data_IF_057066468428
#
_entry.id   IF_057066468428
#
_cell.length_a   1.000
_cell.length_b   1.000
_cell.length_c   1.000
_cell.angle_alpha   90.00
_cell.angle_beta   90.00
_cell.angle_gamma   90.00
#
_symmetry.space_group_name_H-M   'P 1'
#
loop_
_entity.id
_entity.type
_entity.pdbx_description
1 polymer ?
#
# COMPACT_ATOMS: atom_id res chain seq x y z
N UNK A 1 0.46 3.94 10.31
CA UNK A 1 2.09 3.66 11.35
C UNK A 1 3.02 3.69 10.42
N UNK A 2 3.53 3.74 9.45
CA UNK A 2 5.00 3.69 8.39
C UNK A 2 4.94 5.45 8.36
N UNK A 3 4.57 6.13 8.07
CA UNK A 3 4.42 7.65 7.38
C UNK A 3 4.84 8.17 8.43
N UNK A 4 3.89 7.84 9.86
CA UNK A 4 4.36 8.74 11.41
C UNK A 4 5.52 8.15 11.74
N UNK A 5 6.02 6.99 11.33
CA UNK A 5 7.72 6.41 12.13
C UNK A 5 8.60 7.88 10.96
N UNK A 6 8.57 7.28 9.91
CA UNK A 6 9.39 8.70 9.15
C UNK A 6 9.27 9.77 9.58
N UNK A 7 8.11 10.23 9.78
CA UNK A 7 7.92 11.83 9.94
C UNK A 7 8.77 11.97 11.56
N UNK A 8 8.38 10.95 12.72
CA UNK A 8 9.05 10.68 13.95
C UNK A 8 10.42 10.73 13.95
N UNK A 9 11.09 10.15 12.86
CA UNK A 9 12.56 10.23 12.49
C UNK A 9 13.21 11.13 12.26
N UNK A 10 12.04 11.87 10.88
CA UNK A 10 12.86 13.33 10.73
C UNK A 10 12.69 14.08 11.55
N UNK A 11 12.08 14.14 12.80
CA UNK A 11 11.63 15.53 13.81
C UNK A 11 12.67 15.05 14.61
N UNK A 12 13.16 13.45 15.23
CA UNK A 12 14.65 13.28 15.91
C UNK A 12 16.02 13.97 15.55
N UNK A 13 16.24 13.71 14.12
CA UNK A 13 17.34 14.28 13.07
C UNK A 13 17.47 16.14 12.95
N UNK A 14 15.72 16.09 12.63
CA UNK A 14 15.74 17.90 13.28
C UNK A 14 15.74 18.53 14.56
N UNK A 15 15.56 17.65 15.27
CA UNK A 15 16.11 18.03 16.74
C UNK A 15 17.73 18.18 17.20
N UNK A 16 18.41 17.45 16.52
CA UNK A 16 19.58 17.16 16.86
C UNK A 16 19.81 15.77 18.02
N UNK A 17 18.57 14.91 17.84
CA UNK A 17 18.29 14.05 18.99
C UNK A 17 19.45 12.89 18.63
N UNK A 18 19.22 12.07 17.25
CA UNK A 18 20.12 11.14 16.24
C UNK A 18 20.23 11.72 15.10
N UNK A 19 21.87 11.05 14.67
CA UNK A 19 21.90 11.73 13.44
C UNK A 19 21.56 10.19 12.09
N UNK A 20 21.48 9.61 12.80
CA UNK A 20 20.71 8.23 11.42
C UNK A 20 19.35 7.62 12.39
N UNK A 21 18.13 7.90 11.36
CA UNK A 21 17.18 7.04 11.64
C UNK A 21 16.85 5.59 10.46
N UNK A 22 16.61 4.88 11.22
CA UNK A 22 15.42 4.08 10.12
C UNK A 22 14.42 3.58 10.02
N UNK A 23 13.30 4.16 9.42
CA UNK A 23 11.86 3.99 9.54
C UNK A 23 11.28 3.23 8.24
N UNK A 24 10.73 1.81 9.14
CA UNK A 24 10.65 0.91 8.41
C UNK A 24 8.76 0.26 8.85
N UNK A 25 8.31 -0.31 7.85
CA UNK A 25 6.90 -0.95 8.28
C UNK A 25 7.11 -2.18 7.59
N UNK A 26 6.05 -3.28 7.53
CA UNK A 26 6.05 -4.61 6.88
C UNK A 26 4.36 -5.33 7.06
N UNK A 27 3.88 -5.50 6.01
CA UNK A 27 2.59 -6.11 5.78
C UNK A 27 2.65 -7.54 5.36
N UNK A 28 1.51 -8.43 6.17
CA UNK A 28 1.75 -9.90 5.97
C UNK A 28 0.46 -10.38 5.45
N UNK A 29 -0.25 -9.67 4.50
CA UNK A 29 -1.55 -10.02 4.68
C UNK A 29 -1.96 -11.37 3.97
N UNK A 30 -0.92 -12.28 3.45
CA UNK A 30 -1.08 -13.53 3.05
C UNK A 30 -1.06 -14.42 4.42
N UNK A 31 -0.85 -13.83 5.66
CA UNK A 31 -0.78 -14.49 6.80
C UNK A 31 -1.65 -14.02 7.92
N UNK A 32 -2.22 -12.94 7.62
CA UNK A 32 -2.85 -12.02 8.90
C UNK A 32 -3.31 -11.23 7.90
N UNK A 33 -4.72 -12.03 8.15
CA UNK A 33 -5.95 -11.29 6.85
C UNK A 33 -6.61 -10.24 7.32
N UNK A 34 -6.66 -9.08 6.78
CA UNK A 34 -7.49 -8.03 6.35
C UNK A 34 -9.02 -7.52 7.96
N UNK A 35 -8.59 -6.93 8.67
CA UNK A 35 -9.71 -7.08 9.90
C UNK A 35 -9.15 -7.99 10.85
N UNK A 36 -8.23 -8.40 11.14
CA UNK A 36 -7.63 -9.30 12.30
C UNK A 36 -7.30 -8.33 13.28
N UNK A 37 -6.60 -7.47 12.86
CA UNK A 37 -6.76 -6.06 14.17
C UNK A 37 -7.99 -5.82 15.13
N UNK A 38 -8.94 -6.51 14.61
CA UNK A 38 -10.03 -6.33 15.10
C UNK A 38 -10.61 -7.53 15.84
N UNK A 39 -9.83 -8.36 16.29
CA UNK A 39 -10.42 -9.82 16.78
C UNK A 39 -10.08 -9.40 18.01
N UNK A 40 -11.05 -10.06 18.84
CA UNK A 40 -11.24 -9.69 20.30
C UNK A 40 -11.61 -7.97 20.70
N UNK A 41 -11.72 -7.37 20.13
CA UNK A 41 -12.01 -6.12 20.26
C UNK A 41 -12.60 -5.12 19.11
N UNK A 42 -13.09 -4.06 19.94
CA UNK A 42 -13.77 -2.60 18.88
C UNK A 42 -12.55 -1.51 19.01
N UNK A 43 -11.84 -1.17 18.35
CA UNK A 43 -11.04 -0.32 18.03
C UNK A 43 -11.61 1.22 18.11
N UNK A 44 -12.47 1.49 18.19
CA UNK A 44 -13.23 2.64 17.99
C UNK A 44 -14.36 2.72 19.43
N UNK A 45 -14.45 3.16 20.52
CA UNK A 45 -15.09 3.26 21.30
C UNK A 45 -16.09 4.27 21.58
N UNK A 46 -17.41 3.88 22.18
CA UNK A 46 -18.41 5.05 22.42
C UNK A 46 -18.07 6.29 22.47
N UNK A 47 -17.10 7.06 22.37
CA UNK A 47 -16.46 8.30 22.45
C UNK A 47 -16.36 9.05 21.12
N UNK A 48 -15.90 7.79 20.50
CA UNK A 48 -15.53 8.35 18.84
C UNK A 48 -17.32 8.01 18.29
N UNK A 49 -17.76 7.20 18.88
CA UNK A 49 -19.25 7.07 17.84
C UNK A 49 -19.95 8.23 18.48
N UNK A 50 -19.94 8.90 19.26
CA UNK A 50 -20.62 10.23 19.56
C UNK A 50 -19.95 11.42 18.81
N UNK A 51 -19.19 11.62 18.30
CA UNK A 51 -18.54 12.27 17.30
C UNK A 51 -18.23 12.25 16.03
N UNK A 52 -18.64 11.29 15.43
CA UNK A 52 -18.01 10.70 14.39
C UNK A 52 -19.09 9.01 14.13
N UNK A 53 -18.92 9.47 12.97
CA UNK A 53 -20.07 8.08 11.96
C UNK A 53 -18.98 7.10 11.64
N UNK A 54 -18.93 6.29 12.09
CA UNK A 54 -18.14 5.28 11.74
C UNK A 54 -18.61 4.88 10.75
N UNK A 55 -17.67 4.37 9.41
CA UNK A 55 -17.44 4.04 7.96
C UNK A 55 -16.64 3.09 7.85
N UNK A 56 -16.45 1.83 6.87
CA UNK A 56 -15.77 1.16 6.35
C UNK A 56 -15.12 1.98 4.98
N UNK A 57 -13.49 1.74 4.98
CA UNK A 57 -12.75 2.16 3.80
C UNK A 57 -13.91 2.26 2.98
N UNK A 58 -14.32 1.52 2.13
CA UNK A 58 -15.70 2.10 1.05
C UNK A 58 -16.61 2.22 1.11
N UNK A 59 -17.18 3.14 2.12
CA UNK A 59 -18.64 3.88 2.38
C UNK A 59 -17.71 5.22 2.75
N UNK A 60 -16.91 4.66 3.69
CA UNK A 60 -16.51 6.76 3.47
C UNK A 60 -15.94 7.12 1.71
N UNK A 61 -14.96 6.18 1.31
CA UNK A 61 -15.22 6.42 0.36
C UNK A 61 -16.44 6.97 -1.14
N UNK A 62 -17.51 5.95 -0.90
CA UNK A 62 -18.91 6.05 -1.74
C UNK A 62 -19.76 7.21 -1.03
N UNK A 63 -19.34 7.74 0.26
CA UNK A 63 -19.98 9.19 0.74
C UNK A 63 -19.32 10.31 0.20
N UNK A 64 -17.72 10.31 -0.03
CA UNK A 64 -17.03 10.82 -1.03
C UNK A 64 -17.41 11.08 -2.21
N UNK A 65 -17.93 10.11 -3.25
CA UNK A 65 -18.10 10.15 -4.47
C UNK A 65 -19.37 10.65 -4.62
N UNK A 66 -20.82 10.73 -3.88
CA UNK A 66 -21.56 11.41 -3.65
C UNK A 66 -21.97 12.98 -3.48
N UNK A 67 -20.79 13.24 -2.53
CA UNK A 67 -20.66 14.74 -2.74
C UNK A 67 -19.89 15.29 -3.81
N UNK A 68 -18.73 14.90 -4.30
CA UNK A 68 -18.33 15.50 -5.00
C UNK A 68 -18.78 14.86 -6.46
N UNK A 69 -19.64 13.80 -6.71
CA UNK A 69 -20.34 13.12 -8.08
C UNK A 69 -19.34 13.05 -8.84
N UNK A 70 -18.13 11.95 -8.24
CA UNK A 70 -17.97 11.07 -8.68
C UNK A 70 -18.39 9.72 -9.29
N UNK A 71 -18.14 9.54 -10.63
CA UNK A 71 -18.89 8.42 -10.99
C UNK A 71 -18.09 7.34 -11.07
N UNK A 72 -18.79 6.19 -11.45
CA UNK A 72 -17.84 4.44 -11.69
C UNK A 72 -17.43 5.19 -12.68
N UNK A 73 -17.02 5.58 -14.04
CA UNK A 73 -16.51 5.75 -15.16
C UNK A 73 -14.88 6.67 -14.61
N UNK A 74 -15.42 7.97 -13.87
CA UNK A 74 -13.92 8.45 -13.41
C UNK A 74 -12.84 7.44 -12.34
N UNK A 75 -13.42 6.60 -12.03
CA UNK A 75 -12.53 5.87 -10.78
C UNK A 75 -12.53 4.82 -11.25
N UNK A 76 -12.84 3.99 -12.65
CA UNK A 76 -12.48 3.06 -13.45
C UNK A 76 -11.27 3.79 -14.64
N UNK A 77 -11.50 4.90 -14.88
CA UNK A 77 -10.31 6.12 -15.67
C UNK A 77 -9.32 6.19 -14.81
N UNK A 78 -9.46 6.71 -13.22
CA UNK A 78 -8.27 6.70 -12.37
C UNK A 78 -7.14 5.23 -12.33
N UNK A 79 -8.55 4.41 -12.08
CA UNK A 79 -7.81 3.21 -11.55
C UNK A 79 -6.46 2.63 -13.12
N UNK A 80 -7.27 3.08 -14.17
CA UNK A 80 -6.76 2.46 -15.68
C UNK A 80 -5.33 3.45 -15.40
N UNK A 81 -5.46 5.08 -15.83
CA UNK A 81 -4.30 5.97 -15.36
C UNK A 81 -3.34 5.38 -14.30
N UNK A 82 -3.42 4.89 -13.14
CA UNK A 82 -2.57 4.07 -12.22
C UNK A 82 -1.73 3.29 -12.58
N UNK A 83 -2.24 1.98 -13.68
CA UNK A 83 -1.80 1.13 -13.94
C UNK A 83 -0.82 1.64 -14.52
N UNK A 84 -1.47 2.34 -15.65
CA UNK A 84 -0.34 2.87 -16.91
C UNK A 84 0.78 3.53 -16.47
N UNK A 85 0.80 4.21 -15.65
CA UNK A 85 1.69 5.08 -15.05
C UNK A 85 2.67 4.27 -14.16
N UNK A 86 2.25 2.97 -13.82
CA UNK A 86 2.85 2.12 -12.55
C UNK A 86 3.70 1.58 -13.77
N UNK A 87 3.04 0.65 -14.41
CA UNK A 87 3.60 0.16 -15.85
C UNK A 87 5.10 1.08 -16.57
N UNK A 88 4.71 1.74 -16.99
CA UNK A 88 5.66 2.95 -17.68
C UNK A 88 6.69 3.45 -16.19
N UNK A 89 6.52 3.24 -15.08
CA UNK A 89 7.52 3.83 -13.86
C UNK A 89 8.38 2.32 -13.79
N UNK A 90 7.89 1.14 -13.72
CA UNK A 90 8.86 -0.09 -14.05
C UNK A 90 9.73 -0.30 -15.41
N UNK A 91 8.85 0.18 -16.41
CA UNK A 91 9.89 -0.02 -17.92
C UNK A 91 10.68 1.11 -18.00
N UNK A 92 10.56 2.45 -17.04
CA UNK A 92 11.83 3.48 -16.97
C UNK A 92 12.73 3.11 -16.58
N UNK A 93 12.77 1.83 -15.62
CA UNK A 93 14.03 1.31 -14.32
C UNK A 93 13.61 2.29 -13.12
N UNK A 94 12.57 3.33 -13.36
CA UNK A 94 12.72 3.79 -12.15
C UNK A 94 12.98 3.00 -10.34
N UNK A 95 12.47 2.00 -10.52
CA UNK A 95 12.89 1.51 -9.43
C UNK A 95 13.69 0.38 -9.11
N UNK A 96 14.80 0.14 -10.13
CA UNK A 96 16.19 -0.53 -9.62
C UNK A 96 16.93 -0.22 -8.77
N UNK A 97 17.12 1.07 -8.03
CA UNK A 97 17.84 1.28 -7.00
C UNK A 97 17.13 0.92 -5.73
N UNK A 98 15.74 0.75 -5.80
CA UNK A 98 14.75 0.63 -4.78
C UNK A 98 14.39 -0.73 -4.28
N UNK A 99 14.07 -1.83 -5.24
CA UNK A 99 13.63 -2.97 -5.06
C UNK A 99 14.60 -3.99 -4.55
N UNK A 100 14.49 -4.38 -3.45
CA UNK A 100 15.76 -5.82 -3.08
C UNK A 100 14.72 -6.46 -3.50
N UNK A 101 15.55 -7.63 -4.77
CA UNK A 101 14.69 -9.12 -4.85
C UNK A 101 14.68 -10.08 -3.98
N UNK A 102 13.83 -11.00 -3.57
CA UNK A 102 13.90 -12.05 -2.05
C UNK A 102 13.59 -12.85 -2.81
N UNK A 103 14.35 -13.87 -2.63
CA UNK A 103 14.10 -15.41 -2.61
C UNK A 103 12.78 -15.96 -1.84
N UNK A 104 11.62 -16.52 -2.07
CA UNK A 104 10.61 -17.04 -1.48
C UNK A 104 10.25 -18.56 -2.13
N UNK A 105 9.74 -18.80 -1.28
CA UNK A 105 9.53 -20.85 -1.86
C UNK A 105 7.99 -20.15 -2.47
N UNK A 106 8.17 -21.12 -3.90
CA UNK A 106 7.19 -21.37 -4.27
C UNK A 106 5.87 -22.37 -3.60
N UNK A 107 4.89 -21.74 -3.57
CA UNK A 107 3.46 -22.41 -2.56
C UNK A 107 2.76 -23.29 -3.62
N UNK A 108 2.33 -24.44 -3.75
CA UNK A 108 1.21 -25.17 -4.39
C UNK A 108 -0.25 -24.32 -3.94
N UNK A 109 -1.35 -25.04 -4.64
CA UNK A 109 -2.65 -24.48 -4.55
C UNK A 109 -3.11 -24.61 -3.18
N UNK A 110 -2.36 -25.28 -2.05
CA UNK A 110 -3.03 -25.49 -0.39
C UNK A 110 -2.44 -24.19 0.20
N UNK A 111 -0.94 -23.60 -0.20
CA UNK A 111 -0.18 -22.29 0.15
C UNK A 111 0.96 -23.19 0.86
N UNK A 112 1.39 -24.37 0.34
CA UNK A 112 2.18 -25.35 1.37
C UNK A 112 3.30 -25.12 0.54
N UNK A 113 4.97 -24.89 0.98
CA UNK A 113 5.84 -25.00 0.14
C UNK A 113 6.15 -26.34 -0.71
N UNK A 114 6.24 -25.94 -2.03
CA UNK A 114 6.51 -27.21 -3.25
C UNK A 114 8.16 -27.67 -3.17
N UNK A 115 8.60 -26.94 -2.48
CA UNK A 115 10.55 -27.30 -2.31
C UNK A 115 11.06 -26.58 -3.13
N UNK A 116 10.76 -25.71 -4.06
CA UNK A 116 11.15 -24.73 -5.20
C UNK A 116 11.44 -24.02 -4.67
N UNK A 117 12.04 -22.57 -5.08
CA UNK A 117 12.25 -20.96 -4.84
C UNK A 117 11.88 -20.59 -6.30
N UNK A 118 11.58 -19.07 -5.56
CA UNK A 118 11.63 -17.92 -6.74
C UNK A 118 12.03 -16.97 -6.89
N UNK A 119 12.80 -15.89 -7.46
CA UNK A 119 13.21 -14.57 -6.70
C UNK A 119 11.87 -13.94 -7.39
N UNK A 120 11.40 -13.00 -6.35
CA UNK A 120 10.49 -12.10 -6.21
C UNK A 120 11.15 -10.70 -6.47
N UNK A 121 11.02 -9.80 -7.37
CA UNK A 121 11.77 -8.73 -7.94
C UNK A 121 11.08 -7.77 -9.02
N UNK A 122 9.38 -8.22 -8.72
CA UNK A 122 8.96 -7.05 -9.32
C UNK A 122 7.42 -7.17 -8.66
N UNK A 123 6.97 -5.94 -8.75
CA UNK A 123 5.62 -5.86 -8.34
C UNK A 123 4.28 -7.18 -8.65
N UNK A 124 3.95 -7.81 -8.69
CA UNK A 124 2.98 -8.92 -9.13
C UNK A 124 1.56 -7.68 -9.13
N UNK A 125 1.00 -7.13 -8.99
CA UNK A 125 0.27 -6.02 -8.60
C UNK A 125 -0.27 -5.71 -10.13
N UNK A 126 0.91 -5.44 -11.31
CA UNK A 126 0.74 -4.62 -12.25
C UNK A 126 0.29 -5.50 -13.62
N UNK A 127 -0.83 -5.13 -14.15
CA UNK A 127 -1.99 -5.92 -15.33
C UNK A 127 -1.72 -4.53 -16.27
N UNK A 128 -1.88 -4.78 -17.39
CA UNK A 128 -2.71 -4.06 -18.38
C UNK A 128 -3.99 -4.58 -18.07
N UNK A 129 -4.80 -3.30 -18.08
CA UNK A 129 -6.18 -3.18 -18.58
C UNK A 129 -6.82 -2.13 -19.19
N UNK A 130 -8.34 -2.08 -19.96
CA UNK A 130 -8.81 -1.48 -20.56
C UNK A 130 -9.92 -0.56 -19.88
N UNK A 131 -10.33 0.13 -20.42
CA UNK A 131 -11.92 0.82 -20.07
C UNK A 131 -13.19 -0.13 -20.08
N UNK A 132 -12.86 -0.74 -21.47
CA UNK A 132 -14.15 -2.33 -20.91
C UNK A 132 -13.87 -3.11 -20.34
N UNK A 133 -12.54 -3.46 -20.06
CA UNK A 133 -12.44 -4.21 -19.46
C UNK A 133 -12.78 -3.83 -17.55
N UNK A 134 -12.76 -2.74 -17.09
CA UNK A 134 -12.93 -2.27 -15.81
C UNK A 134 -14.82 -1.80 -15.83
N UNK A 135 -14.72 -1.14 -16.85
CA UNK A 135 -16.58 -1.59 -16.78
C UNK A 135 -17.43 -2.79 -16.32
N UNK A 136 -16.24 -4.21 -16.92
CA UNK A 136 -17.15 -5.65 -16.60
C UNK A 136 -16.78 -5.93 -15.31
N UNK A 137 -16.02 -5.05 -14.61
CA UNK A 137 -15.87 -5.78 -13.48
C UNK A 137 -17.35 -5.28 -12.30
N UNK A 138 -17.36 -6.55 -11.51
CA UNK A 138 -18.42 -6.10 -10.28
C UNK A 138 -17.72 -4.90 -9.00
N UNK A 139 -19.30 -4.42 -9.10
CA UNK A 139 -18.96 -3.17 -7.68
C UNK A 139 -18.50 -4.37 -6.21
N UNK A 140 -17.76 -3.77 -5.52
CA UNK A 140 -17.72 -4.30 -4.48
C UNK A 140 -19.05 -4.12 -3.63
N UNK A 141 -19.62 -5.45 -3.25
CA UNK A 141 -20.60 -5.77 -2.19
C UNK A 141 -21.09 -3.98 -1.61
N UNK A 142 -22.21 -4.33 -2.00
CA UNK A 142 -22.86 -2.79 -0.86
C UNK A 142 -22.74 -1.44 -1.80
N UNK A 143 -21.45 -1.70 -2.56
CA UNK A 143 -21.27 -0.17 -3.47
C UNK A 143 -21.83 -0.07 -5.28
N UNK A 144 -21.72 1.26 -5.88
CA UNK A 144 -21.59 0.60 -7.05
C UNK A 144 -20.70 1.45 -7.82
N UNK A 145 -19.97 1.92 -6.96
CA UNK A 145 -18.69 2.78 -8.08
C UNK A 145 -17.31 1.91 -7.55
N UNK A 146 -17.35 1.50 -6.88
CA UNK A 146 -15.99 0.79 -6.18
C UNK A 146 -15.80 -0.95 -6.31
N UNK A 147 -14.75 -0.92 -7.45
CA UNK A 147 -14.44 -1.84 -8.23
C UNK A 147 -12.94 -2.88 -7.33
N UNK A 148 -12.64 -4.04 -7.54
CA UNK A 148 -11.55 -4.39 -8.04
C UNK A 148 -10.30 -3.11 -8.70
N UNK A 149 -10.66 -2.64 -9.76
CA UNK A 149 -10.25 -1.94 -10.61
C UNK A 149 -10.08 -0.56 -10.43
N UNK A 150 -10.66 0.16 -9.03
CA UNK A 150 -10.68 0.97 -8.38
C UNK A 150 -10.05 0.58 -6.67
N UNK A 151 -10.17 -0.35 -6.63
CA UNK A 151 -9.10 -0.72 -4.76
C UNK A 151 -7.79 -1.30 -4.90
N UNK A 152 -7.28 -1.53 -3.80
CA UNK A 152 -6.08 -1.82 -3.72
C UNK A 152 -6.16 -3.33 -3.45
N UNK A 153 -5.10 -4.04 -4.00
CA UNK A 153 -5.09 -5.56 -3.78
C UNK A 153 -4.26 -5.69 -2.29
N UNK A 154 -4.95 -6.98 -2.64
CA UNK A 154 -4.27 -7.42 -0.77
C UNK A 154 -2.89 -8.42 -1.47
N UNK A 155 -1.97 -7.65 -0.77
CA UNK A 155 -0.75 -8.20 -0.78
C UNK A 155 -0.14 -8.09 0.76
N UNK A 156 1.54 -8.61 0.10
CA UNK A 156 2.34 -8.43 0.82
C UNK A 156 3.46 -7.77 0.71
N UNK A 157 4.20 -6.80 1.30
CA UNK A 157 5.14 -5.64 1.34
C UNK A 157 5.82 -5.56 2.42
N UNK A 158 7.15 -5.11 2.57
CA UNK A 158 7.79 -4.33 3.25
C UNK A 158 8.57 -3.43 2.62
N UNK A 159 8.44 -2.12 3.70
CA UNK A 159 9.37 -0.96 3.16
C UNK A 159 10.49 -0.52 3.94
N UNK A 160 11.55 -0.06 3.86
CA UNK A 160 12.22 0.96 4.05
C UNK A 160 12.92 2.18 4.24
N UNK A 161 12.90 3.41 5.28
CA UNK A 161 13.26 4.64 4.86
C UNK A 161 14.43 5.09 5.99
N UNK A 162 15.86 5.34 5.08
CA UNK A 162 16.79 5.71 6.34
C UNK A 162 16.52 7.25 5.97
N UNK A 163 16.55 8.17 7.07
CA UNK A 163 16.84 9.40 7.33
C UNK A 163 18.32 9.79 7.86
N UNK A 164 19.07 10.32 7.31
CA UNK A 164 20.09 10.99 7.83
C UNK A 164 20.39 12.38 8.13
N UNK A 165 21.28 13.19 9.11
CA UNK A 165 21.80 14.49 8.94
C UNK A 165 22.75 14.64 8.20
N UNK A 166 22.65 16.10 7.38
CA UNK A 166 24.02 16.34 6.74
C UNK A 166 25.39 15.73 7.08
N UNK A 167 25.70 16.02 8.60
CA UNK A 167 26.79 15.05 9.13
C UNK A 167 27.00 13.75 9.24
N UNK A 168 25.77 13.02 9.36
CA UNK A 168 26.40 11.64 8.62
C UNK A 168 26.63 11.32 7.36
N UNK A 169 25.65 11.66 6.57
CA UNK A 169 25.85 11.84 4.90
C UNK A 169 27.58 11.66 4.38
N UNK A 170 28.11 12.73 5.08
CA UNK A 170 28.93 12.97 4.77
C UNK A 170 30.59 11.96 5.70
N UNK A 171 29.58 11.87 6.82
CA UNK A 171 30.69 10.72 7.35
C UNK A 171 30.36 9.43 7.36
N UNK A 172 29.89 8.88 6.63
CA UNK A 172 28.94 7.42 6.17
C UNK A 172 29.51 7.60 4.55
N UNK A 173 29.52 8.55 3.73
CA UNK A 173 29.49 8.86 2.55
C UNK A 173 28.35 7.93 1.86
N UNK A 174 27.13 8.36 2.26
CA UNK A 174 25.71 8.29 1.65
C UNK A 174 25.45 8.99 0.63
N UNK A 175 24.69 8.21 -0.32
CA UNK A 175 24.31 9.28 -1.54
C UNK A 175 22.86 9.36 -1.46
N UNK A 176 22.50 10.08 -1.22
CA UNK A 176 20.85 10.83 -1.00
C UNK A 176 19.76 10.08 -2.25
#
# INVERSE_FOLDING_TARGET
>A
ASQQATSLGAAMIGSGMEDLVMACGVEMMSVIPLGSNMAGGIPMGESYAQHYQPTSQFQGAAMIAEEYQITRQDTDAFGLNSQDKAIKAWEEGRFDREIIPIESPVLDGEGKPTGDSQTIGRDEGLRGTSMEALAGLQAVPGQEIHTAGSSSQVSDGAAVVILASAAAVEKYGLTP
#
